data_IF_429663206344
#
_entry.id   IF_429663206344
#
_cell.length_a   1.000
_cell.length_b   1.000
_cell.length_c   1.000
_cell.angle_alpha   90.00
_cell.angle_beta   90.00
_cell.angle_gamma   90.00
#
_symmetry.space_group_name_H-M   'P 1'
#
loop_
_entity.id
_entity.type
_entity.pdbx_description
1 polymer ?
#
# COMPACT_ATOMS: atom_id res chain seq x y z
N UNK A 1 -7.07 -3.85 18.35
CA UNK A 1 -7.35 -3.51 17.20
C UNK A 1 -6.62 -4.62 16.21
N UNK A 2 -7.09 -5.43 15.39
CA UNK A 2 -6.46 -6.00 14.80
C UNK A 2 -4.96 -5.83 13.93
N UNK A 3 -4.39 -6.33 13.85
CA UNK A 3 -2.92 -5.81 13.36
C UNK A 3 -2.86 -5.87 11.91
N UNK A 4 -4.22 -6.22 11.20
CA UNK A 4 -4.71 -6.71 10.07
C UNK A 4 -4.38 -5.16 9.64
N UNK A 5 -3.39 -4.79 8.79
CA UNK A 5 -3.13 -3.68 7.71
C UNK A 5 -3.82 -3.22 6.14
N UNK A 6 -4.05 -4.42 5.84
CA UNK A 6 -4.87 -4.19 4.09
C UNK A 6 -5.81 -3.67 4.56
N UNK A 7 -5.71 -2.54 3.56
CA UNK A 7 -7.02 -1.91 3.08
C UNK A 7 -7.85 -1.94 1.61
N UNK A 8 -9.05 -2.32 1.91
CA UNK A 8 -9.45 -2.44 0.42
C UNK A 8 -9.10 -1.81 -0.68
N UNK A 9 -8.30 -2.07 -1.69
CA UNK A 9 -8.59 -1.36 -2.81
C UNK A 9 -9.37 0.09 -3.15
N UNK A 10 -9.36 0.73 -3.86
CA UNK A 10 -10.04 1.94 -3.41
C UNK A 10 -9.97 2.83 -2.41
N UNK A 11 -9.31 2.77 -1.46
CA UNK A 11 -9.44 2.99 -0.47
C UNK A 11 -8.43 4.60 -0.69
N UNK A 12 -8.66 5.94 0.03
CA UNK A 12 -8.20 7.09 -0.07
C UNK A 12 -7.61 7.41 1.13
N UNK A 13 -6.32 7.56 1.03
CA UNK A 13 -5.59 8.21 2.53
C UNK A 13 -4.59 8.84 1.97
N UNK A 14 -4.26 9.89 3.23
CA UNK A 14 -2.88 10.82 3.07
C UNK A 14 -1.95 10.08 3.79
N UNK A 15 -0.80 9.99 3.38
CA UNK A 15 0.59 9.79 4.18
C UNK A 15 1.38 11.26 3.59
N UNK A 16 2.02 10.34 5.05
CA UNK A 16 3.12 11.52 5.48
C UNK A 16 3.37 12.88 5.38
N UNK A 17 2.39 13.80 5.77
CA UNK A 17 1.91 14.99 6.05
C UNK A 17 1.86 15.24 4.54
N UNK A 18 1.61 14.32 3.76
CA UNK A 18 1.32 15.28 2.08
C UNK A 18 -0.26 15.95 1.81
N UNK A 19 -0.31 16.93 1.32
CA UNK A 19 -1.22 17.60 1.23
C UNK A 19 -2.65 16.62 0.45
N UNK A 20 -1.76 16.17 -0.99
CA UNK A 20 -3.08 15.75 -1.59
C UNK A 20 -3.07 13.91 -1.54
N UNK A 21 -4.45 13.81 -1.55
CA UNK A 21 -4.82 12.08 -0.82
C UNK A 21 -4.42 11.42 -2.55
N UNK A 22 -4.06 10.08 -1.88
CA UNK A 22 -3.88 9.17 -2.92
C UNK A 22 -4.78 7.57 -2.85
N UNK A 23 -4.94 7.28 -3.87
CA UNK A 23 -6.17 5.87 -3.68
C UNK A 23 -4.82 4.76 -3.88
N UNK A 24 -5.39 3.75 -2.80
CA UNK A 24 -4.86 2.50 -2.98
C UNK A 24 -4.91 1.76 -4.36
N UNK A 25 -4.18 1.60 -5.12
CA UNK A 25 -4.53 0.42 -6.27
C UNK A 25 -3.90 -0.98 -6.38
N UNK A 26 -3.00 -1.11 -5.14
CA UNK A 26 -2.05 -2.27 -5.41
C UNK A 26 -2.16 -2.83 -3.70
N UNK A 27 -1.44 -4.22 -3.50
CA UNK A 27 -1.36 -4.85 -2.22
C UNK A 27 -0.24 -5.43 -2.25
N UNK A 28 1.24 -4.97 -1.30
CA UNK A 28 2.09 -6.13 -1.78
C UNK A 28 3.13 -5.60 -2.60
N UNK A 29 3.33 -4.31 -3.59
CA UNK A 29 3.39 -4.34 -4.67
C UNK A 29 5.49 -4.34 -4.38
N UNK A 30 5.79 -5.32 -5.45
CA UNK A 30 7.67 -5.72 -5.31
C UNK A 30 8.20 -4.65 -5.80
N UNK A 31 8.74 -3.98 -5.53
CA UNK A 31 9.91 -3.09 -6.38
C UNK A 31 11.06 -3.23 -6.14
N UNK A 32 12.18 -2.45 -6.77
CA UNK A 32 13.63 -2.70 -7.16
C UNK A 32 13.99 -1.67 -6.38
N UNK A 33 15.28 -1.49 -5.92
CA UNK A 33 16.09 -0.10 -5.57
C UNK A 33 17.41 -0.97 -5.38
N UNK A 34 18.67 -0.41 -5.93
CA UNK A 34 19.80 -0.32 -6.59
C UNK A 34 20.07 -2.11 -6.24
N UNK A 35 19.35 -2.64 -7.37
CA UNK A 35 19.37 -4.10 -7.80
C UNK A 35 19.30 -5.03 -6.97
N UNK A 36 18.01 -4.51 -6.04
CA UNK A 36 17.49 -5.73 -4.54
C UNK A 36 16.46 -5.33 -4.57
N UNK A 37 15.63 -6.29 -4.39
CA UNK A 37 14.07 -6.24 -4.96
C UNK A 37 13.79 -6.38 -3.49
N UNK A 38 12.16 -6.02 -3.19
CA UNK A 38 11.61 -5.56 -1.92
C UNK A 38 10.23 -5.45 -2.28
N UNK A 39 9.23 -5.21 -1.41
CA UNK A 39 7.67 -4.96 -1.10
C UNK A 39 7.69 -3.52 -0.45
N UNK A 40 6.74 -3.28 -0.75
CA UNK A 40 5.66 -2.20 0.28
C UNK A 40 4.31 -2.86 0.54
N UNK A 41 3.43 -2.46 1.81
CA UNK A 41 2.44 -2.52 2.29
C UNK A 41 1.61 -1.77 0.85
N UNK A 42 1.57 -1.18 0.18
CA UNK A 42 0.84 -0.75 -0.80
C UNK A 42 1.19 0.49 -1.99
N UNK A 43 0.41 0.19 -2.81
CA UNK A 43 0.99 1.07 -4.02
C UNK A 43 -0.51 1.46 -4.09
N UNK A 44 -0.62 2.89 -4.98
CA UNK A 44 -1.13 4.13 -4.62
C UNK A 44 -1.09 5.04 -6.06
N UNK A 45 -2.13 5.76 -6.16
CA UNK A 45 -2.23 6.54 -7.04
C UNK A 45 -2.57 8.15 -6.38
N UNK A 46 -2.23 9.30 -7.25
CA UNK A 46 -2.36 10.50 -7.03
C UNK A 46 -3.72 10.89 -7.37
N UNK A 47 -4.60 11.45 -6.41
CA UNK A 47 -6.02 11.99 -7.44
C UNK A 47 -5.66 13.88 -6.93
N UNK A 48 -6.53 14.18 -8.49
CA UNK A 48 -7.62 13.59 -8.89
C UNK A 48 -7.50 12.84 -9.90
N UNK A 49 -6.07 12.81 -10.58
CA UNK A 49 -5.35 12.68 -11.63
C UNK A 49 -5.35 11.02 -11.78
N UNK A 50 -4.85 10.19 -11.02
CA UNK A 50 -4.47 9.15 -11.08
C UNK A 50 -3.45 8.63 -11.32
N UNK A 51 -3.58 7.35 -12.43
CA UNK A 51 -1.99 6.85 -12.51
C UNK A 51 -1.41 7.73 -13.82
N UNK A 52 -0.43 8.27 -13.78
CA UNK A 52 0.65 8.46 -14.87
C UNK A 52 2.01 8.14 -14.98
N UNK A 53 1.90 7.66 -16.59
CA UNK A 53 3.29 6.96 -16.67
C UNK A 53 4.05 6.17 -16.29
N UNK A 54 2.54 5.36 -15.55
CA UNK A 54 2.90 4.21 -14.93
C UNK A 54 3.80 4.48 -13.79
N UNK A 55 3.44 5.43 -13.15
CA UNK A 55 3.71 6.00 -11.57
C UNK A 55 3.56 5.64 -10.79
N UNK A 56 3.98 4.37 -9.77
CA UNK A 56 3.14 4.05 -8.85
C UNK A 56 3.29 5.05 -7.18
N UNK A 57 2.77 5.30 -6.40
CA UNK A 57 3.43 6.00 -5.15
C UNK A 57 3.18 4.51 -4.14
N UNK A 58 4.78 4.10 -3.55
CA UNK A 58 4.87 3.02 -2.63
C UNK A 58 4.90 3.79 -0.93
N UNK A 59 4.06 2.84 -0.10
CA UNK A 59 4.26 3.33 0.91
C UNK A 59 4.05 2.24 1.71
N UNK A 60 3.97 2.11 3.64
CA UNK A 60 4.20 1.29 4.37
C UNK A 60 2.77 1.51 4.88
N UNK A 61 1.88 0.88 6.05
CA UNK A 61 0.53 1.77 7.00
C UNK A 61 1.02 2.16 7.77
N UNK A 62 2.47 2.21 8.16
CA UNK A 62 2.71 3.38 9.29
C UNK A 62 3.48 4.61 8.86
N UNK A 63 2.95 4.81 7.25
CA UNK A 63 3.26 5.91 6.68
C UNK A 63 1.71 6.64 6.53
N UNK A 64 0.43 5.96 6.83
CA UNK A 64 -0.44 6.37 6.31
C UNK A 64 -1.08 7.33 7.87
N UNK A 65 -1.43 8.68 7.70
CA UNK A 65 -2.06 9.57 8.62
C UNK A 65 -3.51 9.78 8.55
N UNK A 66 -3.88 9.59 7.66
CA UNK A 66 -5.17 9.44 7.84
C UNK A 66 -5.82 8.34 7.04
N UNK A 67 -6.84 7.92 6.75
CA UNK A 67 -7.70 7.09 5.97
C UNK A 67 -9.51 7.96 5.61
N UNK A 68 -9.19 8.13 4.57
CA UNK A 68 -10.63 9.48 4.18
C UNK A 68 -11.66 8.70 3.54
N UNK A 69 -11.40 7.70 3.06
CA UNK A 69 -12.39 6.91 2.29
C UNK A 69 -11.79 5.18 2.29
N UNK A 70 -12.92 4.38 2.82
CA UNK A 70 -12.78 3.45 2.85
C UNK A 70 -12.99 2.50 1.27
N UNK A 71 -12.20 1.86 0.69
CA UNK A 71 -12.83 1.37 -0.53
C UNK A 71 -13.82 -0.06 -0.83
N UNK A 72 -13.46 -0.83 -1.70
CA UNK A 72 -14.93 -1.79 -1.77
C UNK A 72 -14.71 -2.91 -1.36
N UNK A 73 -15.54 -3.44 0.18
CA UNK A 73 -15.47 -4.39 0.53
C UNK A 73 -16.51 -5.76 0.46
N UNK A 74 -16.20 -6.53 0.20
CA UNK A 74 -16.99 -7.89 -0.11
C UNK A 74 -16.37 -8.93 0.50
N UNK A 75 -17.40 -10.31 0.58
CA UNK A 75 -16.81 -11.51 0.78
C UNK A 75 -15.42 -11.69 0.33
N UNK A 76 -14.87 -11.38 -1.04
CA UNK A 76 -13.96 -12.00 -1.39
C UNK A 76 -12.96 -11.10 -0.33
N UNK A 77 -12.91 -9.99 -0.30
CA UNK A 77 -11.77 -8.91 0.24
C UNK A 77 -11.47 -9.27 1.75
N UNK A 78 -13.13 -9.88 2.48
CA UNK A 78 -12.82 -10.38 3.82
C UNK A 78 -12.00 -11.37 4.01
N UNK A 79 -12.37 -13.05 2.40
CA UNK A 79 -11.55 -14.01 2.66
C UNK A 79 -9.93 -13.29 2.53
N UNK A 80 -9.96 -12.80 1.97
CA UNK A 80 -8.43 -12.18 1.27
C UNK A 80 -7.92 -11.59 2.94
N UNK A 81 -8.29 -10.60 3.84
CA UNK A 81 -8.03 -10.26 5.17
C UNK A 81 -8.06 -11.16 5.90
N UNK A 82 -8.78 -12.24 5.93
CA UNK A 82 -8.35 -13.26 6.94
C UNK A 82 -7.14 -14.17 6.74
N UNK A 83 -6.60 -14.06 5.57
CA UNK A 83 -5.27 -15.01 5.17
C UNK A 83 -4.45 -14.16 4.62
N UNK A 84 -4.56 -12.75 4.77
CA UNK A 84 -3.25 -11.55 4.76
C UNK A 84 -2.41 -12.22 5.62
N UNK A 85 -2.23 -11.96 6.74
CA UNK A 85 -0.76 -12.36 7.30
C UNK A 85 -0.14 -13.35 6.87
N UNK A 86 -0.84 -14.68 6.61
CA UNK A 86 -0.05 -16.07 6.52
C UNK A 86 0.25 -15.59 5.05
N UNK A 87 -0.62 -15.09 4.42
CA UNK A 87 0.23 -14.70 2.91
C UNK A 87 1.26 -13.91 2.62
N UNK A 88 1.65 -12.98 3.52
CA UNK A 88 2.50 -11.94 3.67
C UNK A 88 3.78 -12.72 4.06
N UNK A 89 3.54 -13.60 4.81
CA UNK A 89 4.74 -14.09 5.46
C UNK A 89 5.16 -14.76 4.27
N UNK A 90 4.82 -15.35 3.66
CA UNK A 90 5.54 -16.19 2.45
C UNK A 90 5.96 -15.51 1.35
N UNK A 91 6.09 -14.22 1.74
CA UNK A 91 6.50 -13.02 0.64
C UNK A 91 8.23 -13.39 1.41
N UNK A 92 9.17 -13.42 -0.14
CA UNK A 92 10.30 -14.03 0.18
C UNK A 92 11.04 -12.55 -0.03
N UNK A 93 10.57 -11.63 -0.44
CA UNK A 93 11.68 -10.50 -0.52
C UNK A 93 11.25 -9.42 0.35
N UNK A 94 12.15 -8.74 0.77
CA UNK A 94 12.82 -7.68 2.05
C UNK A 94 11.69 -6.74 2.12
N UNK A 95 10.95 -6.51 3.48
CA UNK A 95 9.80 -5.08 3.39
C UNK A 95 11.26 -3.85 3.33
N UNK A 96 10.20 -3.24 2.33
CA UNK A 96 10.91 -1.73 2.53
C UNK A 96 10.53 -0.85 2.99
N UNK A 97 11.05 0.34 3.16
CA UNK A 97 10.87 1.33 4.37
C UNK A 97 11.04 2.46 2.46
N UNK A 98 9.95 3.59 3.24
CA UNK A 98 9.85 4.79 2.13
C UNK A 98 11.51 5.19 2.74
N UNK A 99 11.38 5.38 3.82
CA UNK A 99 13.02 6.30 4.23
C UNK A 99 13.78 5.59 3.51
N UNK A 100 13.82 4.35 3.00
CA UNK A 100 15.09 3.81 2.21
C UNK A 100 15.38 4.36 0.83
N UNK A 101 13.76 4.98 0.79
CA UNK A 101 13.81 5.26 -1.20
C UNK A 101 14.48 6.61 -0.98
N UNK A 102 14.75 7.09 0.02
CA UNK A 102 14.88 8.75 -0.07
C UNK A 102 16.18 8.93 -0.48
N UNK A 103 17.38 8.18 -0.03
CA UNK A 103 18.47 8.30 0.19
C UNK A 103 18.80 8.14 -1.30
#
# INVERSE_FOLDING_TARGET
MPERTALPIGSVVRVREGVEPVMIVNHCPVTEKDGKQGYFDFGAVSLPIGLINQNIIFFNKEDIDEVLFFGYIDRRFQDFLSRYDEEVSKISYERFSVDDFKK
#
